data_IF_947964497616
#
_entry.id   IF_947964497616
#
_cell.length_a   1.000
_cell.length_b   1.000
_cell.length_c   1.000
_cell.angle_alpha   90.00
_cell.angle_beta   90.00
_cell.angle_gamma   90.00
#
_symmetry.space_group_name_H-M   'P 1'
#
loop_
_entity.id
_entity.type
_entity.pdbx_description
1 polymer ?
#
# COMPACT_ATOMS: atom_id res chain seq x y z
N UNK A 1 11.61 22.18 23.21
CA UNK A 1 10.85 21.78 21.87
C UNK A 1 9.35 22.28 22.46
N UNK A 2 8.91 23.65 21.42
CA UNK A 2 7.84 24.20 21.25
C UNK A 2 6.95 23.11 21.45
N UNK A 3 5.74 23.70 22.01
CA UNK A 3 4.89 22.83 22.01
C UNK A 3 4.01 22.70 20.87
N UNK A 4 3.78 23.79 20.32
CA UNK A 4 3.34 23.83 19.20
C UNK A 4 4.21 22.90 17.63
N UNK A 5 5.00 22.86 17.72
CA UNK A 5 5.62 22.23 17.05
C UNK A 5 5.88 20.41 17.09
N UNK A 6 5.52 20.44 18.80
CA UNK A 6 5.52 19.07 18.60
C UNK A 6 3.87 18.67 17.84
N UNK A 7 2.54 19.10 18.62
CA UNK A 7 1.53 19.08 17.99
C UNK A 7 1.70 19.20 16.39
N UNK A 8 2.52 20.04 15.66
CA UNK A 8 2.43 20.08 14.22
C UNK A 8 2.85 18.57 13.87
N UNK A 9 4.09 18.36 13.96
CA UNK A 9 4.61 17.37 13.46
C UNK A 9 3.93 15.99 14.08
N UNK A 10 3.36 16.24 15.51
CA UNK A 10 2.37 14.49 15.73
C UNK A 10 0.89 14.84 14.44
N UNK A 11 0.58 15.58 14.96
CA UNK A 11 -0.72 15.64 13.80
C UNK A 11 -0.51 15.29 12.10
N UNK A 12 0.95 16.37 11.86
CA UNK A 12 0.91 15.83 10.32
C UNK A 12 1.41 14.24 10.23
N UNK A 13 2.23 13.60 11.14
CA UNK A 13 2.37 12.14 10.49
C UNK A 13 1.10 11.50 11.16
N UNK A 14 0.71 11.81 11.70
CA UNK A 14 -0.16 11.01 12.43
C UNK A 14 -1.45 10.95 10.91
N UNK A 15 -1.86 12.02 10.39
CA UNK A 15 -2.63 12.27 9.14
C UNK A 15 -1.89 11.26 8.07
N UNK A 16 -0.93 11.41 8.16
CA UNK A 16 -0.19 10.30 7.00
C UNK A 16 -0.10 8.97 7.27
N UNK A 17 0.03 8.74 8.73
CA UNK A 17 -0.03 7.29 9.26
C UNK A 17 -1.93 6.64 9.34
N UNK A 18 -3.02 7.87 9.91
CA UNK A 18 -3.78 7.39 9.58
C UNK A 18 -4.42 6.69 8.83
N UNK A 19 -4.63 5.30 8.16
CA UNK A 19 -4.80 4.60 6.88
C UNK A 19 -3.64 3.89 6.29
N UNK A 20 -3.14 3.81 7.21
CA UNK A 20 -1.59 3.21 6.29
C UNK A 20 -2.01 1.98 5.70
N UNK A 21 -1.71 1.01 5.22
CA UNK A 21 -2.16 0.33 4.35
C UNK A 21 -1.85 -1.15 5.27
N UNK A 22 -0.40 -0.81 5.55
CA UNK A 22 -0.02 -1.46 6.71
C UNK A 22 -0.44 -2.26 8.10
N UNK A 23 -2.01 -0.86 8.54
CA UNK A 23 -2.67 -1.19 9.62
C UNK A 23 -4.19 -2.23 8.94
N UNK A 24 -4.25 -1.87 7.60
CA UNK A 24 -5.43 -2.62 7.21
C UNK A 24 -4.98 -4.11 6.99
N UNK A 25 -3.50 -4.08 6.41
CA UNK A 25 -3.37 -5.70 6.19
C UNK A 25 -2.73 -6.33 7.51
N UNK A 26 -2.84 -5.69 8.90
CA UNK A 26 -2.28 -6.39 9.98
C UNK A 26 -3.57 -6.62 10.07
N UNK A 27 -4.77 -6.17 10.37
CA UNK A 27 -5.99 -6.42 11.05
C UNK A 27 -6.86 -7.16 9.98
N UNK A 28 -6.49 -7.08 8.57
CA UNK A 28 -6.40 -8.44 7.78
C UNK A 28 -6.31 -9.72 7.99
N UNK A 29 -5.11 -9.83 8.43
CA UNK A 29 -3.95 -11.02 9.16
C UNK A 29 -4.73 -11.39 10.46
N UNK A 30 -4.96 -10.44 11.63
CA UNK A 30 -5.44 -10.51 12.94
C UNK A 30 -7.11 -11.04 12.93
N UNK A 31 -7.94 -10.60 11.51
CA UNK A 31 -8.96 -11.05 11.58
C UNK A 31 -9.61 -12.50 10.87
N UNK A 32 -8.26 -13.27 10.53
CA UNK A 32 -7.94 -14.69 9.80
C UNK A 32 -8.31 -15.67 11.68
N UNK A 33 -9.14 -16.68 11.05
CA UNK A 33 -9.87 -17.50 12.12
C UNK A 33 -8.43 -18.54 12.48
N UNK A 34 -7.67 -18.83 11.80
CA UNK A 34 -6.35 -19.92 12.21
C UNK A 34 -5.48 -19.55 12.73
N UNK A 35 -4.98 -18.44 12.80
CA UNK A 35 -4.23 -17.85 13.24
C UNK A 35 -4.43 -16.93 14.60
N UNK A 36 -3.66 -17.45 15.47
CA UNK A 36 -3.44 -16.45 16.65
C UNK A 36 -3.41 -14.81 16.81
N UNK A 37 -4.33 -13.80 16.98
CA UNK A 37 -4.29 -12.82 16.66
C UNK A 37 -2.76 -12.02 18.03
N UNK A 38 -1.97 -12.76 18.90
CA UNK A 38 -0.48 -12.82 19.12
C UNK A 38 0.02 -12.28 18.12
N UNK A 39 0.04 -13.63 17.55
CA UNK A 39 1.16 -14.21 16.74
C UNK A 39 1.26 -13.03 15.74
N UNK A 40 0.12 -12.74 15.22
CA UNK A 40 0.02 -11.57 14.03
C UNK A 40 1.01 -10.47 14.35
N UNK A 41 0.59 -10.44 15.74
CA UNK A 41 1.02 -8.76 16.49
C UNK A 41 2.54 -9.16 16.63
N UNK A 42 3.20 -10.15 17.33
CA UNK A 42 4.47 -10.23 17.35
C UNK A 42 5.11 -10.02 16.19
N UNK A 43 4.42 -11.10 14.78
CA UNK A 43 5.17 -10.92 13.61
C UNK A 43 5.43 -9.66 12.59
N UNK A 44 4.13 -9.28 12.83
CA UNK A 44 4.41 -7.49 12.58
C UNK A 44 5.11 -6.52 12.98
N UNK A 45 5.02 -6.52 14.28
CA UNK A 45 5.92 -5.54 15.01
C UNK A 45 7.31 -6.35 15.21
N UNK A 46 7.53 -7.47 14.75
CA UNK A 46 9.15 -8.04 14.53
C UNK A 46 9.61 -7.52 12.89
N UNK A 47 8.61 -7.78 11.98
CA UNK A 47 8.60 -7.56 10.26
C UNK A 47 8.79 -5.89 10.27
N UNK A 48 8.44 -5.08 11.05
CA UNK A 48 8.51 -3.71 11.23
C UNK A 48 9.86 -3.18 11.67
N UNK A 49 10.34 -3.55 12.64
CA UNK A 49 11.55 -3.52 13.62
C UNK A 49 12.38 -3.70 12.68
N UNK A 50 12.46 -4.83 12.01
CA UNK A 50 13.32 -5.37 11.01
C UNK A 50 13.86 -4.53 9.93
N UNK A 51 12.60 -3.91 9.32
CA UNK A 51 12.69 -3.46 7.89
C UNK A 51 13.21 -1.88 8.25
N UNK A 52 12.80 -1.40 9.28
CA UNK A 52 13.13 -0.23 10.03
C UNK A 52 14.61 0.00 10.17
N UNK A 53 15.69 -1.69 10.90
CA UNK A 53 16.71 -1.71 11.17
C UNK A 53 17.58 -1.82 9.83
N UNK A 54 17.09 -3.08 8.61
CA UNK A 54 17.65 -2.83 7.52
C UNK A 54 17.60 -1.52 7.28
N UNK A 55 16.69 -0.75 6.39
CA UNK A 55 16.34 0.51 6.20
C UNK A 55 17.68 1.70 6.67
N UNK A 56 17.48 1.43 7.97
CA UNK A 56 18.71 2.51 9.09
C UNK A 56 19.73 2.13 8.74
N UNK A 57 19.90 1.36 8.74
CA UNK A 57 22.13 0.54 8.69
C UNK A 57 22.26 0.84 7.38
N UNK A 58 21.26 0.61 6.24
CA UNK A 58 21.49 0.80 4.75
C UNK A 58 21.98 2.15 4.46
N UNK A 59 21.04 2.89 5.22
CA UNK A 59 20.91 4.54 4.81
C UNK A 59 22.02 5.44 5.60
N UNK A 60 22.41 4.52 6.86
CA UNK A 60 23.90 5.14 7.67
C UNK A 60 25.26 4.50 6.67
N UNK A 61 25.11 3.59 6.17
CA UNK A 61 26.17 3.25 5.55
C UNK A 61 26.31 4.28 3.98
N UNK A 62 24.86 4.31 3.42
CA UNK A 62 25.05 5.42 2.47
C UNK A 62 25.45 6.52 2.85
N UNK A 63 25.35 7.23 4.09
CA UNK A 63 25.34 8.47 4.30
C UNK A 63 26.40 8.70 4.68
N UNK A 64 27.50 7.74 5.22
CA UNK A 64 28.69 7.93 5.55
C UNK A 64 29.36 8.01 4.29
N UNK A 65 29.40 7.61 2.77
CA UNK A 65 30.24 7.37 1.85
C UNK A 65 29.56 8.60 0.69
N UNK A 66 28.86 9.26 1.28
CA UNK A 66 28.00 10.27 -0.07
C UNK A 66 27.81 11.52 0.89
N UNK A 67 27.84 12.67 0.42
CA UNK A 67 27.59 13.84 0.98
C UNK A 67 26.22 14.42 0.51
N UNK A 68 25.53 14.85 1.95
CA UNK A 68 23.87 14.76 1.98
C UNK A 68 23.36 15.72 0.71
N UNK A 69 24.37 16.42 -0.41
CA UNK A 69 23.41 16.98 -1.22
C UNK A 69 23.11 15.98 -2.23
N UNK A 70 24.01 14.92 -2.57
CA UNK A 70 23.44 14.41 -3.65
C UNK A 70 22.16 13.43 -3.30
N UNK A 71 22.32 12.77 -1.44
CA UNK A 71 20.93 12.18 -1.53
C UNK A 71 19.50 12.69 -1.59
N UNK A 72 19.87 14.17 -1.76
CA UNK A 72 18.87 15.06 -1.61
C UNK A 72 18.52 15.14 -2.90
N UNK A 73 19.11 15.01 -4.41
CA UNK A 73 18.99 15.07 -5.39
C UNK A 73 18.68 13.66 -6.01
N UNK A 74 18.92 12.55 -5.36
CA UNK A 74 18.55 11.33 -5.51
C UNK A 74 17.23 10.60 -5.40
N UNK A 75 16.70 11.74 -4.05
CA UNK A 75 15.55 11.45 -3.83
C UNK A 75 14.56 12.46 -4.03
N UNK A 76 14.61 13.78 -4.43
CA UNK A 76 13.91 14.35 -5.66
C UNK A 76 13.88 13.52 -6.75
N UNK A 77 14.77 13.23 -7.77
CA UNK A 77 14.97 12.34 -8.99
C UNK A 77 14.26 11.26 -9.10
N UNK A 78 14.23 10.34 -7.46
CA UNK A 78 12.98 9.36 -7.25
C UNK A 78 11.64 9.19 -6.99
N UNK A 79 11.61 10.31 -6.62
CA UNK A 79 10.10 10.92 -6.57
C UNK A 79 9.48 11.24 -7.72
N UNK A 80 9.91 12.13 -8.49
CA UNK A 80 9.40 12.51 -9.52
C UNK A 80 9.56 11.27 -10.89
N UNK A 81 10.12 10.27 -10.82
CA UNK A 81 10.02 8.81 -11.57
C UNK A 81 9.09 8.02 -11.22
N UNK A 82 8.78 8.02 -9.78
CA UNK A 82 7.56 6.86 -9.08
C UNK A 82 6.57 8.06 -9.25
N UNK A 83 6.37 9.93 -9.20
CA UNK A 83 5.26 9.99 -9.45
C UNK A 83 4.56 10.05 -11.45
N UNK A 84 5.72 10.56 -12.31
CA UNK A 84 5.60 10.18 -13.19
C UNK A 84 4.80 8.84 -13.78
N UNK A 85 5.49 7.56 -13.80
CA UNK A 85 5.37 6.35 -14.20
C UNK A 85 3.92 5.82 -13.37
N UNK A 86 3.58 6.36 -12.23
CA UNK A 86 2.45 6.02 -11.71
C UNK A 86 1.12 6.99 -12.74
N UNK A 87 1.49 7.77 -12.83
CA UNK A 87 0.93 8.82 -13.81
C UNK A 87 0.50 8.01 -15.13
N UNK A 88 1.65 7.61 -15.61
CA UNK A 88 1.49 7.07 -17.13
C UNK A 88 1.21 5.62 -16.66
N UNK A 89 1.55 4.90 -15.84
CA UNK A 89 0.64 3.52 -15.57
C UNK A 89 -0.80 3.65 -15.24
N UNK A 90 -1.36 5.14 -14.71
CA UNK A 90 -2.96 5.16 -14.39
C UNK A 90 -3.23 5.39 -15.56
N UNK A 91 -2.63 6.05 -17.03
CA UNK A 91 -3.45 6.94 -18.24
C UNK A 91 -3.36 5.37 -19.36
N UNK A 92 -2.52 4.44 -18.96
CA UNK A 92 -2.08 3.47 -19.79
C UNK A 92 -3.21 2.51 -19.67
N UNK A 93 -3.48 2.34 -17.84
CA UNK A 93 -3.89 1.18 -17.19
C UNK A 93 -5.61 1.66 -17.56
N UNK A 94 -6.06 2.52 -17.14
CA UNK A 94 -7.80 3.59 -17.46
C UNK A 94 -7.93 2.88 -19.46
N UNK A 95 -7.02 2.83 -20.18
CA UNK A 95 -6.76 2.51 -21.98
C UNK A 95 -7.00 1.47 -21.53
N UNK A 96 -6.60 0.43 -21.05
CA UNK A 96 -6.43 -1.16 -21.31
C UNK A 96 -7.78 -1.89 -20.62
N UNK A 97 -8.41 -1.21 -19.72
CA UNK A 97 -9.76 -1.40 -18.98
C UNK A 97 -10.57 -0.78 -20.15
N UNK A 98 -10.51 -0.30 -20.60
CA UNK A 98 -11.75 0.77 -21.90
C UNK A 98 -11.56 -0.44 -23.00
N UNK A 99 -10.00 -0.22 -23.53
CA UNK A 99 -9.94 -1.49 -24.47
C UNK A 99 -10.49 -2.87 -24.36
N UNK A 100 -10.04 -3.57 -22.87
CA UNK A 100 -10.96 -4.67 -23.00
C UNK A 100 -12.02 -5.16 -22.82
N UNK A 101 -12.70 -3.94 -22.36
CA UNK A 101 -14.14 -3.20 -21.87
C UNK A 101 -14.75 -3.67 -23.73
N UNK A 102 -14.41 -3.09 -24.80
CA UNK A 102 -14.77 -3.00 -26.01
C UNK A 102 -14.75 -4.20 -26.57
N UNK A 103 -13.42 -4.88 -26.40
CA UNK A 103 -13.24 -5.94 -27.08
C UNK A 103 -14.08 -7.36 -26.92
N UNK A 104 -14.26 -7.02 -25.41
CA UNK A 104 -15.10 -8.75 -24.65
C UNK A 104 -16.58 -8.64 -24.71
N UNK A 105 -16.97 -7.20 -25.31
CA UNK A 105 -18.96 -6.98 -25.94
C UNK A 105 -19.21 -7.60 -26.63
N UNK A 106 -19.67 -8.95 -26.92
CA UNK A 106 -20.63 -9.20 -27.53
C UNK A 106 -21.57 -10.46 -26.53
N UNK A 107 -21.63 -10.36 -25.47
CA UNK A 107 -22.31 -11.23 -24.44
C UNK A 107 -22.19 -10.60 -22.95
N UNK A 108 -23.59 -9.90 -22.75
CA UNK A 108 -23.93 -9.20 -21.58
C UNK A 108 -23.80 -9.73 -20.34
N UNK A 109 -22.11 -9.84 -19.78
CA UNK A 109 -22.03 -9.65 -18.30
C UNK A 109 -21.43 -8.36 -17.76
N UNK A 110 -21.89 -8.25 -17.02
CA UNK A 110 -20.46 -6.93 -16.38
C UNK A 110 -19.32 -7.48 -15.53
N UNK A 111 -18.82 -7.38 -15.70
CA UNK A 111 -17.25 -7.02 -14.96
C UNK A 111 -16.21 -6.08 -14.91
N UNK A 112 -17.04 -5.64 -13.64
CA UNK A 112 -16.89 -4.35 -13.18
C UNK A 112 -15.90 -4.39 -12.50
N UNK A 113 -14.42 -4.34 -13.02
CA UNK A 113 -13.22 -3.63 -12.33
C UNK A 113 -13.10 -2.36 -11.21
N UNK A 114 -13.46 -2.78 -9.94
CA UNK A 114 -12.95 -1.11 -9.35
C UNK A 114 -11.50 -1.36 -8.61
N UNK A 115 -10.92 -0.81 -9.83
CA UNK A 115 -9.76 -0.05 -9.05
C UNK A 115 -9.55 0.46 -8.10
N UNK A 116 -9.34 0.34 -6.97
CA UNK A 116 -9.06 0.90 -5.80
C UNK A 116 -8.69 0.02 -4.19
N UNK A 117 -6.84 -0.18 -4.99
CA UNK A 117 -5.80 -1.00 -3.40
C UNK A 117 -6.04 -2.24 -3.73
N UNK A 118 -4.86 -2.71 -4.71
CA UNK A 118 -3.86 -3.52 -4.38
C UNK A 118 -4.48 -4.62 -2.89
N UNK A 119 -5.74 -5.86 -3.39
CA UNK A 119 -5.93 -6.95 -2.37
C UNK A 119 -7.31 -6.93 -2.21
N UNK A 120 -8.11 -6.99 -2.85
CA UNK A 120 -9.54 -7.78 -2.66
C UNK A 120 -9.91 -8.86 -3.74
N UNK A 121 -9.59 -10.36 -3.45
CA UNK A 121 -10.01 -11.21 -4.64
C UNK A 121 -11.33 -11.63 -3.95
N UNK A 122 -12.34 -11.24 -4.19
CA UNK A 122 -13.86 -11.81 -3.72
C UNK A 122 -14.57 -12.52 -4.46
N UNK A 123 -13.63 -13.88 -4.04
CA UNK A 123 -14.19 -15.25 -4.86
C UNK A 123 -15.87 -15.47 -4.55
N UNK A 124 -16.82 -15.17 -4.84
CA UNK A 124 -18.48 -15.52 -4.84
C UNK A 124 -18.49 -16.70 -5.02
N UNK A 125 -18.40 -17.84 -4.26
CA UNK A 125 -18.81 -19.41 -4.82
C UNK A 125 -20.37 -19.28 -4.97
N UNK A 126 -20.36 -19.87 -6.04
CA UNK A 126 -21.69 -20.08 -6.74
C UNK A 126 -22.93 -20.54 -5.91
N UNK A 127 -22.62 -21.41 -4.53
CA UNK A 127 -23.79 -22.13 -4.08
C UNK A 127 -24.38 -21.57 -2.88
N UNK A 128 -23.53 -20.44 -2.71
CA UNK A 128 -24.50 -19.65 -1.43
C UNK A 128 -25.60 -18.73 -1.63
N UNK A 129 -26.51 -19.47 -2.27
CA UNK A 129 -27.87 -18.79 -2.91
C UNK A 129 -28.92 -19.71 -2.57
N UNK A 130 -29.18 -20.80 -1.64
CA UNK A 130 -30.23 -22.00 -1.93
C UNK A 130 -29.90 -22.01 -0.20
N UNK A 131 -30.10 -21.41 0.76
CA UNK A 131 -30.11 -21.61 2.45
C UNK A 131 -30.76 -20.57 2.65
N UNK A 132 -32.04 -19.63 2.06
CA UNK A 132 -32.54 -18.63 2.60
C UNK A 132 -34.02 -19.59 2.08
N UNK A 133 -34.29 -20.78 2.31
CA UNK A 133 -35.58 -21.65 2.35
C UNK A 133 -36.43 -21.58 3.92
#
# INVERSE_FOLDING_TARGET
>A
MDWKTFLTIFASVFIAELGDKTQLATMLFAADKDVSKFTVFFAASAALIFASALGVLAGSLLAEYINERYLHYVAGIGFITIGATTLELSCIGLWASLFLGYLISPCGGTVTFRRANFFEVSFSPPWRRNHLD
#
